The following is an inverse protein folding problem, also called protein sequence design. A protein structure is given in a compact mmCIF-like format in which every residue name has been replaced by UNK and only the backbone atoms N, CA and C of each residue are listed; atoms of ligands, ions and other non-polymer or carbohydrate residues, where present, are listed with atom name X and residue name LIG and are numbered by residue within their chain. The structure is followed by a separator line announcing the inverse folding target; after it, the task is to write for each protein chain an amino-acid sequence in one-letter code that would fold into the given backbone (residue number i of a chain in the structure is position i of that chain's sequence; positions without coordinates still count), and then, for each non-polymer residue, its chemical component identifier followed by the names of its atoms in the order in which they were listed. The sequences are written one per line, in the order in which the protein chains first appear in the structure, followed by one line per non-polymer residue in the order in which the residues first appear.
data_IF_400399177774
#
_entry.id   IF_400399177774
#
_cell.length_a   1.000
_cell.length_b   1.000
_cell.length_c   1.000
_cell.angle_alpha   90.00
_cell.angle_beta   90.00
_cell.angle_gamma   90.00
#
_symmetry.space_group_name_H-M   'P 1'
#
loop_
_entity.id
_entity.type
_entity.pdbx_description
1 polymer ?
#
# COMPACT_ATOMS: atom_id res chain seq x y z
N UNK A 1 15.45 55.68 -30.61
CA UNK A 1 15.41 54.57 -30.88
C UNK A 1 15.25 53.44 -29.45
N UNK A 2 14.10 52.98 -29.21
CA UNK A 2 13.60 52.14 -28.32
C UNK A 2 13.68 50.67 -29.12
N UNK A 3 14.77 49.88 -28.49
CA UNK A 3 14.85 48.25 -28.62
C UNK A 3 13.37 47.84 -27.82
N UNK A 4 12.52 46.82 -28.52
CA UNK A 4 11.89 45.82 -27.80
C UNK A 4 12.58 44.73 -27.63
N UNK A 5 12.63 44.72 -26.29
CA UNK A 5 13.14 42.99 -25.77
C UNK A 5 11.67 42.22 -26.45
N UNK A 6 12.10 41.59 -27.09
CA UNK A 6 11.00 40.35 -27.37
C UNK A 6 11.66 39.41 -25.76
N UNK A 7 10.51 38.90 -25.50
CA UNK A 7 10.38 37.79 -23.88
C UNK A 7 10.36 36.77 -24.81
N UNK A 8 11.49 36.05 -24.64
CA UNK A 8 10.76 34.39 -25.62
C UNK A 8 10.34 33.87 -24.51
N UNK A 9 8.84 33.55 -24.30
CA UNK A 9 8.05 32.49 -23.04
C UNK A 9 8.28 31.29 -23.92
N UNK A 10 9.67 30.58 -23.03
CA UNK A 10 9.71 29.42 -23.30
C UNK A 10 8.40 28.33 -22.58
N UNK A 11 8.04 28.15 -23.41
CA UNK A 11 6.53 26.94 -23.37
C UNK A 11 7.16 25.91 -22.64
N UNK A 12 7.51 25.71 -21.56
CA UNK A 12 7.85 24.72 -20.13
C UNK A 12 6.74 23.65 -21.12
N UNK A 13 6.67 22.63 -21.96
CA UNK A 13 5.77 21.60 -21.92
C UNK A 13 5.87 20.31 -20.81
N UNK A 14 4.76 20.54 -20.21
CA UNK A 14 4.53 19.71 -18.80
C UNK A 14 3.99 18.36 -19.18
N UNK A 15 5.34 17.65 -19.32
CA UNK A 15 5.28 16.18 -19.30
C UNK A 15 4.84 15.55 -18.25
N UNK A 16 3.48 15.15 -18.22
CA UNK A 16 2.63 14.27 -17.16
C UNK A 16 3.17 13.15 -17.39
N UNK A 17 4.14 12.74 -17.01
CA UNK A 17 4.56 11.35 -16.67
C UNK A 17 4.83 10.56 -15.77
N UNK A 18 4.05 9.76 -15.04
CA UNK A 18 3.97 9.38 -13.82
C UNK A 18 3.56 10.17 -12.74
N UNK A 19 2.50 10.12 -12.14
CA UNK A 19 1.76 11.31 -10.82
C UNK A 19 2.78 10.84 -9.82
N UNK A 20 3.81 9.90 -9.85
CA UNK A 20 4.71 9.87 -8.20
C UNK A 20 5.94 10.17 -8.99
N UNK A 21 6.35 10.33 -10.09
CA UNK A 21 7.62 10.38 -10.30
C UNK A 21 8.37 12.02 -9.58
N UNK A 22 9.27 12.28 -8.81
CA UNK A 22 9.55 13.35 -8.82
C UNK A 22 8.72 14.23 -7.25
N UNK A 23 8.60 13.36 -6.66
CA UNK A 23 7.80 13.72 -4.99
C UNK A 23 9.06 13.15 -3.92
N UNK A 24 10.24 13.86 -4.19
CA UNK A 24 11.23 13.69 -2.85
C UNK A 24 10.08 13.22 -1.55
N UNK A 25 10.03 12.57 -0.69
CA UNK A 25 9.36 11.91 0.40
C UNK A 25 8.02 12.49 0.52
N UNK A 26 7.57 11.31 -0.97
CA UNK A 26 6.39 11.09 -0.97
C UNK A 26 5.37 10.13 0.66
N UNK A 27 6.88 9.72 1.16
CA UNK A 27 6.49 9.16 2.35
C UNK A 27 6.20 9.93 3.69
N UNK A 28 6.56 11.43 3.53
CA UNK A 28 6.37 12.48 4.92
C UNK A 28 5.07 13.27 3.51
N UNK A 29 4.96 13.23 2.38
CA UNK A 29 3.73 14.30 2.20
C UNK A 29 1.87 13.32 1.58
N UNK A 30 2.05 12.15 2.19
CA UNK A 30 1.33 11.17 1.18
C UNK A 30 1.31 10.20 2.73
N UNK A 31 0.07 10.70 3.63
CA UNK A 31 -0.58 9.72 4.57
C UNK A 31 -0.74 8.18 4.16
N UNK A 32 -0.30 7.25 4.73
CA UNK A 32 -0.28 5.68 5.23
C UNK A 32 -1.79 5.74 5.65
N UNK A 33 -1.97 6.11 6.20
CA UNK A 33 -3.76 6.25 6.71
C UNK A 33 -4.57 7.41 6.40
N UNK A 34 -5.29 7.45 5.91
CA UNK A 34 -6.36 8.26 6.64
C UNK A 34 -7.08 7.91 7.28
N UNK A 35 -8.85 9.00 7.04
CA UNK A 35 -9.68 8.64 8.60
C UNK A 35 -10.20 7.00 8.05
N UNK A 36 -10.07 6.41 7.31
CA UNK A 36 -11.32 5.31 7.06
C UNK A 36 -10.37 4.32 6.17
N UNK A 37 -8.75 4.56 6.37
CA UNK A 37 -8.04 3.57 4.88
C UNK A 37 -6.68 3.81 5.22
N UNK A 38 -5.86 2.88 4.93
CA UNK A 38 -4.31 2.46 5.34
C UNK A 38 -4.26 1.99 4.18
N UNK A 39 -2.98 2.61 3.36
CA UNK A 39 -2.54 2.01 2.03
C UNK A 39 -1.41 2.37 1.88
N UNK A 40 -0.34 0.97 2.00
CA UNK A 40 0.70 1.43 1.38
C UNK A 40 1.36 -0.05 0.46
N UNK A 41 2.70 0.15 0.14
CA UNK A 41 3.73 -0.96 -0.10
C UNK A 41 4.98 -1.11 1.20
N UNK A 42 5.12 -2.43 0.67
CA UNK A 42 6.04 -2.88 1.40
C UNK A 42 7.89 -1.90 0.83
N UNK A 43 8.91 -1.77 1.52
CA UNK A 43 10.13 -1.26 0.68
C UNK A 43 10.13 -1.90 -0.46
N UNK A 44 10.89 -2.75 -0.87
CA UNK A 44 10.50 -3.40 -2.24
C UNK A 44 9.52 -3.52 -3.68
N UNK A 45 8.32 -3.18 -2.53
CA UNK A 45 7.26 -2.51 -3.87
C UNK A 45 6.61 -3.93 -4.21
N UNK A 46 7.12 -5.26 -3.46
CA UNK A 46 6.28 -6.57 -4.04
C UNK A 46 4.90 -7.13 -3.25
N UNK A 47 4.53 -6.26 -2.08
CA UNK A 47 3.96 -6.44 -1.47
C UNK A 47 2.89 -5.37 -1.12
N UNK A 48 1.90 -5.09 -1.42
CA UNK A 48 0.77 -4.08 -1.05
C UNK A 48 -0.08 -4.02 -0.46
N UNK A 49 -0.64 -3.37 0.90
CA UNK A 49 -1.62 -3.79 1.38
C UNK A 49 -3.03 -2.62 1.62
N UNK A 50 -3.59 -2.69 2.19
CA UNK A 50 -4.89 -1.96 2.32
C UNK A 50 -5.64 -2.28 3.56
N UNK A 51 -5.95 -1.68 4.00
CA UNK A 51 -6.72 -1.63 5.66
C UNK A 51 -8.12 -0.70 5.37
N UNK A 52 -9.39 -1.33 5.36
CA UNK A 52 -10.67 -0.37 5.46
C UNK A 52 -11.30 -0.71 6.84
N UNK A 53 -11.66 0.58 7.17
CA UNK A 53 -12.02 0.64 8.57
C UNK A 53 -12.95 1.39 9.00
N UNK A 54 -14.58 0.94 8.79
CA UNK A 54 -15.74 1.66 9.00
C UNK A 54 -15.70 3.05 7.78
N UNK A 55 -15.39 2.34 6.50
CA UNK A 55 -15.45 3.50 5.39
C UNK A 55 -16.72 3.60 4.41
N UNK A 56 -17.96 2.62 5.02
CA UNK A 56 -19.26 3.09 4.67
C UNK A 56 -19.94 1.68 3.94
N UNK A 57 -21.39 1.50 4.03
CA UNK A 57 -22.01 0.47 3.63
C UNK A 57 -22.11 -0.32 1.94
N UNK A 58 -21.59 -1.49 2.69
CA UNK A 58 -21.33 -2.72 1.61
C UNK A 58 -19.67 -2.48 1.24
N UNK A 59 -18.73 -1.57 2.03
CA UNK A 59 -17.38 -2.13 2.78
C UNK A 59 -17.23 -2.36 3.42
N UNK A 60 -16.68 -3.99 3.31
CA UNK A 60 -16.52 -4.56 4.76
C UNK A 60 -15.39 -4.16 5.76
N UNK A 61 -14.96 -3.92 7.06
CA UNK A 61 -13.78 -3.78 7.92
C UNK A 61 -13.14 -5.00 7.51
N UNK A 62 -11.37 -4.69 6.81
CA UNK A 62 -10.84 -5.83 6.56
C UNK A 62 -9.02 -5.23 6.51
N UNK A 63 -8.34 -6.24 6.94
CA UNK A 63 -6.86 -5.90 6.02
C UNK A 63 -6.66 -6.87 4.98
N UNK A 64 -6.20 -5.92 3.65
CA UNK A 64 -5.98 -6.57 2.67
C UNK A 64 -4.29 -6.89 2.15
N UNK A 65 -4.10 -7.73 1.76
CA UNK A 65 -2.74 -8.08 1.59
C UNK A 65 -1.95 -8.51 0.06
N UNK A 66 -1.70 -8.32 -0.90
CA UNK A 66 -1.59 -9.48 -1.85
C UNK A 66 -0.07 -9.01 -2.35
N UNK A 67 0.84 -9.87 -3.31
CA UNK A 67 1.73 -10.26 -3.53
C UNK A 67 2.26 -10.13 -4.84
N UNK A 68 2.87 -9.37 -5.34
CA UNK A 68 2.84 -9.73 -6.95
C UNK A 68 3.81 -9.68 -7.37
N UNK A 69 3.98 -10.48 -8.87
CA UNK A 69 5.26 -10.33 -10.29
C UNK A 69 6.41 -9.56 -8.96
N UNK A 70 8.47 -10.50 -9.30
CA UNK A 70 8.21 -11.62 -9.92
C UNK A 70 8.61 -12.67 -9.03
N UNK A 71 7.48 -12.42 -7.93
CA UNK A 71 7.20 -13.62 -7.08
C UNK A 71 6.60 -14.86 -7.84
N UNK A 72 7.20 -15.95 -7.75
CA UNK A 72 6.50 -17.25 -8.29
C UNK A 72 5.26 -18.06 -7.85
N UNK A 73 5.23 -17.21 -6.67
CA UNK A 73 3.50 -17.37 -6.12
C UNK A 73 3.32 -16.02 -6.26
N UNK A 74 1.78 -15.78 -6.56
CA UNK A 74 1.04 -14.82 -6.63
C UNK A 74 -0.08 -15.33 -5.71
N UNK A 75 -0.04 -14.26 -4.72
CA UNK A 75 -1.24 -14.83 -3.46
C UNK A 75 -1.49 -13.26 -3.23
N UNK A 76 -2.89 -13.45 -2.43
CA UNK A 76 -3.67 -12.06 -1.63
C UNK A 76 -4.26 -12.84 -0.43
N UNK A 77 -4.52 -12.09 0.30
CA UNK A 77 -5.05 -12.08 1.55
C UNK A 77 -6.05 -10.75 2.47
N UNK A 78 -6.92 -11.63 2.68
CA UNK A 78 -7.92 -10.44 3.62
C UNK A 78 -8.38 -11.26 5.18
N UNK A 79 -8.25 -10.65 5.96
CA UNK A 79 -8.34 -10.70 7.57
C UNK A 79 -9.43 -10.00 8.03
N UNK A 80 -10.70 -10.62 8.35
CA UNK A 80 -11.68 -10.12 9.16
C UNK A 80 -11.16 -9.60 10.85
N UNK A 81 -12.13 -8.64 11.29
CA UNK A 81 -11.59 -7.92 12.57
C UNK A 81 -11.52 -9.05 13.77
N UNK A 82 -11.82 -10.59 13.49
CA UNK A 82 -11.83 -11.70 14.40
C UNK A 82 -10.41 -12.00 14.24
N UNK A 83 -9.62 -11.22 13.23
CA UNK A 83 -8.49 -11.69 12.69
C UNK A 83 -7.93 -13.42 12.22
N UNK A 84 -9.44 -13.85 11.79
CA UNK A 84 -9.63 -14.88 10.85
C UNK A 84 -9.44 -14.12 9.54
N UNK A 85 -8.43 -15.09 8.40
CA UNK A 85 -8.08 -15.15 7.08
C UNK A 85 -8.08 -15.96 6.53
N UNK A 86 -8.56 -15.58 5.05
CA UNK A 86 -8.49 -16.17 3.71
C UNK A 86 -7.59 -15.98 2.69
N UNK A 87 -6.91 -16.77 2.14
CA UNK A 87 -6.10 -16.84 1.14
C UNK A 87 -6.26 -17.29 -0.17
N UNK A 88 -5.82 -16.00 -1.01
CA UNK A 88 -6.59 -16.76 -2.30
C UNK A 88 -5.54 -16.71 -3.35
N UNK A 89 -4.91 -17.39 -4.48
CA UNK A 89 -3.70 -18.29 -5.11
C UNK A 89 -4.23 -17.63 -6.44
N UNK A 90 -2.80 -16.92 -7.24
CA UNK A 90 -3.45 -17.26 -8.73
C UNK A 90 -3.41 -15.58 -8.74
N UNK A 91 -3.19 -15.21 -10.59
CA UNK A 91 -2.95 -13.91 -10.90
C UNK A 91 -4.47 -13.34 -11.13
N UNK A 92 -5.72 -13.85 -10.91
CA UNK A 92 -7.07 -13.77 -11.05
C UNK A 92 -7.18 -13.19 -9.52
N UNK A 93 -6.42 -13.55 -8.08
CA UNK A 93 -6.54 -13.04 -6.73
C UNK A 93 -5.56 -11.65 -6.68
N UNK A 94 -5.46 -11.12 -7.28
CA UNK A 94 -4.70 -9.58 -7.28
C UNK A 94 -5.90 -8.60 -7.65
N UNK A 95 -5.27 -7.86 -6.95
CA UNK A 95 -6.39 -6.29 -7.42
C UNK A 95 -5.20 -5.18 -7.80
N UNK A 96 -6.23 -4.18 -8.01
CA UNK A 96 -4.98 -3.37 -8.70
C UNK A 96 -4.37 -2.18 -7.12
N UNK A 97 -3.26 -2.15 -6.64
CA UNK A 97 -2.77 -1.69 -5.55
C UNK A 97 -3.08 0.14 -6.06
N UNK A 98 -3.36 1.23 -5.14
CA UNK A 98 -3.63 2.74 -5.40
C UNK A 98 -2.08 3.39 -6.34
N UNK A 99 -1.98 3.88 -7.23
CA UNK A 99 -0.70 5.02 -7.94
C UNK A 99 -0.71 5.37 -6.47
N UNK A 100 0.41 5.65 -6.95
CA UNK A 100 1.10 6.57 -5.38
C UNK A 100 1.27 6.12 -3.97
N UNK A 101 0.75 5.15 -4.02
CA UNK A 101 0.60 4.54 -2.25
C UNK A 101 2.07 4.90 -1.64
N UNK A 102 2.40 5.46 -0.47
CA UNK A 102 3.44 5.29 0.71
C UNK A 102 3.87 4.09 0.84
N UNK A 103 4.95 4.34 0.87
CA UNK A 103 5.71 3.06 1.56
C UNK A 103 6.18 2.56 2.67
N UNK A 104 5.72 1.64 3.75
CA UNK A 104 5.74 1.45 5.10
C UNK A 104 7.22 1.18 5.14
N UNK A 105 8.07 2.00 5.64
CA UNK A 105 9.70 1.83 6.47
C UNK A 105 9.91 -0.11 7.03
N UNK A 106 10.57 -0.73 6.74
CA UNK A 106 11.41 -1.70 7.88
C UNK A 106 11.07 -0.83 9.26
N UNK A 107 10.04 -1.83 10.50
CA UNK A 107 10.03 -1.50 11.67
C UNK A 107 8.60 -0.68 11.81
N UNK A 108 8.51 -0.06 11.03
CA UNK A 108 7.46 0.70 11.25
C UNK A 108 5.65 -0.23 10.69
N UNK A 109 4.71 0.53 11.80
CA UNK A 109 3.66 0.27 11.64
C UNK A 109 2.65 1.00 10.74
N UNK A 110 1.63 0.41 10.07
CA UNK A 110 0.14 1.23 9.84
C UNK A 110 -0.50 0.39 10.44
N UNK A 111 -2.03 1.53 11.16
CA UNK A 111 -2.94 0.69 11.35
C UNK A 111 -4.43 1.58 11.37
N UNK A 112 -5.62 1.20 12.20
CA UNK A 112 -6.61 1.96 11.93
C UNK A 112 -7.79 0.88 12.60
N UNK A 113 -8.29 1.36 13.55
CA UNK A 113 -9.30 0.34 14.00
C UNK A 113 -8.62 -0.73 14.68
N UNK A 114 -9.33 -2.23 14.76
CA UNK A 114 -8.56 -3.15 15.12
C UNK A 114 -7.19 -4.00 14.42
N UNK A 115 -7.03 -3.42 13.31
CA UNK A 115 -5.95 -3.55 12.75
C UNK A 115 -4.47 -2.86 13.01
N UNK A 116 -3.53 -3.75 12.57
CA UNK A 116 -1.67 -3.06 12.60
C UNK A 116 -1.74 -3.95 11.46
N UNK A 117 -0.25 -3.27 10.85
CA UNK A 117 0.48 -4.11 10.16
C UNK A 117 1.49 -3.61 10.29
N UNK A 118 2.89 -4.45 10.36
CA UNK A 118 3.90 -4.30 10.65
C UNK A 118 5.01 -4.32 9.65
N UNK A 119 5.81 -3.87 8.96
CA UNK A 119 6.75 -3.93 7.79
C UNK A 119 7.97 -4.33 8.52
N UNK A 120 8.38 -5.12 8.01
CA UNK A 120 9.99 -6.31 7.92
C UNK A 120 10.09 -6.75 6.90
N UNK A 121 11.88 -6.58 6.80
CA UNK A 121 12.53 -7.50 5.85
C UNK A 121 12.17 -8.91 5.24
N UNK A 122 11.81 -9.42 6.28
CA UNK A 122 11.33 -11.00 6.07
C UNK A 122 9.57 -10.57 5.37
N UNK A 123 9.28 -9.46 5.72
CA UNK A 123 7.52 -9.57 4.72
C UNK A 123 6.63 -8.41 5.73
N UNK A 124 5.30 -8.54 5.27
CA UNK A 124 4.31 -7.72 6.34
C UNK A 124 3.39 -8.63 7.01
N UNK A 125 3.72 -8.38 8.44
CA UNK A 125 2.28 -8.83 9.49
C UNK A 125 1.14 -8.07 9.94
N UNK A 126 -0.05 -8.34 9.44
CA UNK A 126 -0.90 -7.66 9.76
C UNK A 126 -1.70 -8.55 10.98
N UNK A 127 -2.10 -8.00 12.42
CA UNK A 127 -2.51 -8.37 13.29
C UNK A 127 -4.11 -7.76 13.47
N UNK A 128 -5.01 -8.31 14.42
CA UNK A 128 -5.72 -7.55 14.97
C UNK A 128 -5.42 -7.27 16.50
N UNK A 129 -5.91 -6.52 17.67
CA UNK A 129 -6.11 -6.15 18.93
C UNK A 129 -5.64 -7.52 19.66
N UNK A 130 -6.23 -8.63 19.30
CA UNK A 130 -5.89 -10.21 20.05
C UNK A 130 -4.49 -10.61 19.88
N UNK A 131 -3.87 -9.91 18.56
CA UNK A 131 -2.64 -10.68 18.42
C UNK A 131 -2.66 -11.62 17.13
N UNK A 132 -4.00 -11.83 16.67
CA UNK A 132 -4.35 -12.74 15.83
C UNK A 132 -4.14 -12.22 14.27
N UNK A 133 -3.62 -12.72 13.36
CA UNK A 133 -3.44 -12.78 12.11
C UNK A 133 -2.30 -13.32 10.79
N UNK A 134 -2.31 -12.48 9.66
CA UNK A 134 -1.51 -12.80 8.97
C UNK A 134 0.25 -12.62 8.78
N UNK A 135 1.43 -13.34 7.99
CA UNK A 135 2.05 -12.92 7.70
C UNK A 135 2.83 -13.40 6.07
N UNK A 136 2.72 -12.04 5.46
CA UNK A 136 2.74 -12.03 4.00
C UNK A 136 4.00 -12.14 3.54
N UNK A 137 5.11 -12.98 3.06
CA UNK A 137 6.09 -12.94 2.42
C UNK A 137 6.55 -13.78 0.83
N UNK A 138 7.71 -13.19 0.71
CA UNK A 138 7.96 -14.34 -0.90
C UNK A 138 7.73 -15.40 -0.50
N UNK A 139 7.44 -16.27 0.53
CA UNK A 139 7.62 -17.83 0.81
C UNK A 139 6.14 -18.33 1.39
N UNK A 140 5.20 -17.06 1.12
CA UNK A 140 3.67 -17.15 1.28
C UNK A 140 3.37 -16.41 2.17
N UNK A 141 2.29 -17.00 2.77
CA UNK A 141 1.34 -16.55 3.58
C UNK A 141 1.35 -17.66 4.61
N UNK A 142 1.87 -17.22 6.53
CA UNK A 142 1.26 -17.83 6.93
C UNK A 142 0.77 -17.42 8.05
N UNK A 143 -0.20 -18.10 9.49
CA UNK A 143 -0.51 -17.03 10.24
C UNK A 143 0.28 -16.75 11.57
N UNK A 144 -0.13 -15.64 11.80
CA UNK A 144 0.92 -14.75 13.13
C UNK A 144 -0.01 -15.06 14.25
N UNK A 145 0.34 -14.89 15.49
CA UNK A 145 0.04 -14.99 16.94
C UNK A 145 -0.41 -16.61 17.65
#
# INVERSE_FOLDING_TARGET
MIRPLLRRMAATGIVAVGWCAGMPDAAADNPICSANVCSFYSPPHNISCEIDYQRGAGTPDMAYCQIAPPQLLQQSVHMDPTGAFAVCTGETCLGNPGLCQATLAYGQTAGIGPFSCLSEVSGVTCTVTSGRGFTISSSGITPAG
#
